data_IF_268034091326
#
_entry.id   IF_268034091326
#
_cell.length_a   1.000
_cell.length_b   1.000
_cell.length_c   1.000
_cell.angle_alpha   90.00
_cell.angle_beta   90.00
_cell.angle_gamma   90.00
#
_symmetry.space_group_name_H-M   'P 1'
#
loop_
_entity.id
_entity.type
_entity.pdbx_description
1 polymer ?
#
# COMPACT_ATOMS: atom_id res chain seq x y z
N UNK A 1 14.06 0.46 -19.12
CA UNK A 1 14.93 -0.20 -18.50
C UNK A 1 15.11 -1.69 -18.56
N UNK A 2 13.67 -2.45 -18.04
CA UNK A 2 13.20 -4.06 -18.47
C UNK A 2 13.99 -4.46 -19.56
N UNK A 3 13.67 -3.84 -20.31
CA UNK A 3 14.25 -4.05 -22.23
C UNK A 3 15.45 -4.13 -22.33
N UNK A 4 16.53 -3.63 -21.62
CA UNK A 4 17.54 -3.29 -21.65
C UNK A 4 18.36 -4.58 -20.64
N UNK A 5 17.49 -4.93 -19.22
CA UNK A 5 18.21 -5.87 -18.88
C UNK A 5 17.69 -7.43 -19.48
N UNK A 6 16.69 -7.77 -20.36
CA UNK A 6 15.99 -9.11 -20.58
C UNK A 6 17.49 -8.77 -22.02
N UNK A 7 17.94 -7.98 -22.93
CA UNK A 7 18.86 -7.88 -23.79
C UNK A 7 20.26 -8.40 -23.24
N UNK A 8 20.72 -7.71 -21.89
CA UNK A 8 21.59 -8.09 -21.52
C UNK A 8 21.70 -9.62 -20.82
N UNK A 9 20.28 -10.37 -20.12
CA UNK A 9 20.46 -11.55 -19.79
C UNK A 9 20.17 -12.88 -20.38
N UNK A 10 20.06 -12.50 -21.94
CA UNK A 10 20.07 -13.47 -23.09
C UNK A 10 19.48 -14.08 -22.77
N UNK A 11 19.13 -15.63 -22.03
CA UNK A 11 18.19 -16.27 -22.00
C UNK A 11 17.32 -16.89 -20.76
N UNK A 12 18.24 -15.73 -20.17
CA UNK A 12 17.99 -15.86 -18.05
C UNK A 12 16.45 -14.80 -17.93
N UNK A 13 15.53 -15.48 -17.06
CA UNK A 13 14.50 -14.48 -16.35
C UNK A 13 14.64 -13.58 -15.74
N UNK A 14 13.99 -12.44 -16.23
CA UNK A 14 14.12 -11.33 -15.32
C UNK A 14 12.72 -11.26 -14.39
N UNK A 15 13.05 -11.41 -13.12
CA UNK A 15 11.80 -11.13 -12.01
C UNK A 15 11.97 -9.48 -11.61
N UNK A 16 10.76 -9.12 -11.62
CA UNK A 16 10.28 -7.73 -11.53
C UNK A 16 9.24 -7.14 -9.92
N UNK A 17 10.09 -6.64 -9.07
CA UNK A 17 9.26 -6.64 -7.70
C UNK A 17 8.98 -5.11 -7.67
N UNK A 18 7.53 -4.73 -7.56
CA UNK A 18 7.28 -3.70 -7.04
C UNK A 18 7.68 -2.93 -5.84
N UNK A 19 8.65 -2.05 -5.96
CA UNK A 19 9.37 -1.33 -4.88
C UNK A 19 8.29 -0.46 -3.89
N UNK A 20 7.61 -1.03 -3.24
CA UNK A 20 6.33 -0.02 -2.53
C UNK A 20 5.76 -0.92 -0.91
N UNK A 21 5.70 -0.55 -0.02
CA UNK A 21 5.37 -0.62 1.12
C UNK A 21 3.65 -0.92 1.47
N UNK A 22 3.11 -1.17 0.38
CA UNK A 22 1.25 -1.50 0.51
C UNK A 22 0.73 0.05 0.10
N UNK A 23 1.43 1.04 -0.06
CA UNK A 23 0.70 2.10 0.23
C UNK A 23 0.46 2.73 -1.40
N UNK A 24 1.17 2.15 -2.79
CA UNK A 24 0.79 2.50 -4.42
C UNK A 24 0.61 1.43 -4.90
N UNK A 25 -0.64 0.84 -4.81
CA UNK A 25 -1.43 0.02 -5.81
C UNK A 25 -1.40 0.49 -7.08
N UNK A 26 -1.40 1.39 -7.47
CA UNK A 26 -1.16 2.11 -8.90
C UNK A 26 0.14 1.54 -9.16
N UNK A 27 1.67 1.77 -8.62
CA UNK A 27 2.73 1.65 -8.92
C UNK A 27 2.70 -0.13 -9.72
N UNK A 28 1.81 -1.08 -8.73
CA UNK A 28 1.68 -2.37 -9.25
C UNK A 28 1.23 -2.60 -10.74
N UNK A 29 -0.32 -1.62 -10.67
CA UNK A 29 -0.65 -2.21 -12.25
C UNK A 29 -0.08 -1.85 -12.46
N UNK A 30 0.96 -0.27 -13.20
CA UNK A 30 1.58 0.54 -14.16
C UNK A 30 2.66 -0.51 -14.67
N UNK A 31 3.08 -1.40 -13.35
CA UNK A 31 4.23 -1.76 -14.12
C UNK A 31 3.93 -3.44 -14.68
N UNK A 32 2.96 -4.10 -14.14
CA UNK A 32 2.13 -4.67 -14.76
C UNK A 32 1.26 -4.53 -16.31
N UNK A 33 1.32 -3.22 -16.73
CA UNK A 33 0.71 -3.00 -17.83
C UNK A 33 1.91 -2.43 -18.95
N UNK A 34 3.23 -2.34 -17.86
CA UNK A 34 4.12 -1.85 -18.73
C UNK A 34 5.07 -3.25 -19.09
N UNK A 35 4.48 -4.21 -18.28
CA UNK A 35 5.71 -5.74 -18.85
C UNK A 35 4.92 -6.62 -19.72
N UNK A 36 2.83 -6.44 -19.33
CA UNK A 36 2.11 -6.85 -20.72
C UNK A 36 2.85 -6.45 -22.13
N UNK A 37 2.89 -5.09 -22.29
CA UNK A 37 3.39 -4.47 -23.53
C UNK A 37 4.71 -5.10 -23.81
N UNK A 38 5.02 -5.46 -23.09
CA UNK A 38 6.70 -5.77 -23.39
C UNK A 38 6.87 -7.31 -23.91
N UNK A 39 5.85 -8.04 -23.17
CA UNK A 39 5.58 -9.28 -23.34
C UNK A 39 5.17 -9.25 -24.34
N UNK A 40 4.06 -9.01 -25.12
CA UNK A 40 3.88 -9.20 -26.38
C UNK A 40 3.97 -8.40 -27.16
N UNK A 41 5.51 -7.89 -27.39
CA UNK A 41 6.58 -7.28 -28.15
C UNK A 41 7.17 -8.61 -29.12
N UNK A 42 7.46 -9.52 -28.48
CA UNK A 42 7.65 -10.70 -29.19
C UNK A 42 7.26 -12.43 -28.81
N UNK A 43 7.86 -13.06 -29.54
CA UNK A 43 7.70 -14.33 -28.73
C UNK A 43 8.77 -14.82 -27.70
N UNK A 44 9.95 -14.22 -28.17
CA UNK A 44 11.14 -14.51 -27.26
C UNK A 44 10.94 -14.04 -25.68
N UNK A 45 10.17 -12.88 -25.53
CA UNK A 45 9.95 -12.65 -24.35
C UNK A 45 8.88 -13.07 -23.81
N UNK A 46 7.99 -13.90 -24.21
CA UNK A 46 7.27 -15.09 -23.53
C UNK A 46 7.61 -16.07 -22.75
N UNK A 47 7.16 -16.05 -21.50
CA UNK A 47 8.25 -16.71 -20.14
C UNK A 47 9.26 -16.56 -19.70
N UNK A 48 9.87 -15.14 -20.18
CA UNK A 48 10.74 -14.74 -19.35
C UNK A 48 10.76 -13.40 -18.34
N UNK A 49 9.69 -12.56 -18.73
CA UNK A 49 9.35 -11.75 -17.53
C UNK A 49 8.19 -12.67 -16.74
N UNK A 50 7.82 -11.94 -14.80
CA UNK A 50 7.83 -12.38 -14.25
C UNK A 50 7.65 -11.50 -13.31
N UNK A 51 6.27 -10.67 -12.73
CA UNK A 51 5.91 -10.09 -11.87
C UNK A 51 5.81 -10.51 -10.72
N UNK A 52 6.66 -10.11 -9.76
CA UNK A 52 6.30 -10.32 -7.79
C UNK A 52 5.20 -9.95 -7.91
N UNK A 53 5.03 -10.79 -6.26
CA UNK A 53 4.10 -9.80 -5.10
C UNK A 53 4.68 -8.25 -5.30
N UNK A 54 4.19 -6.75 -5.00
CA UNK A 54 4.97 -6.02 -4.49
C UNK A 54 5.80 -6.09 -2.95
N UNK A 55 6.81 -5.75 -3.00
CA UNK A 55 8.14 -5.75 -1.88
C UNK A 55 6.98 -5.81 -0.57
N UNK A 56 6.25 -5.39 0.12
CA UNK A 56 5.54 -4.76 1.11
C UNK A 56 4.09 -4.59 0.76
N UNK A 57 3.44 -5.43 1.61
CA UNK A 57 1.62 -4.97 1.37
C UNK A 57 1.08 -4.46 2.91
N UNK A 58 0.29 -3.35 3.11
CA UNK A 58 -0.20 -2.77 4.20
C UNK A 58 -0.09 -3.76 5.45
N UNK A 59 -0.50 -4.86 5.30
CA UNK A 59 -0.47 -6.27 6.44
C UNK A 59 0.99 -6.05 6.98
N UNK A 60 1.89 -5.85 5.95
CA UNK A 60 3.45 -5.95 6.05
C UNK A 60 3.74 -4.88 7.33
N UNK A 61 2.98 -3.46 6.56
CA UNK A 61 3.46 -2.20 6.93
C UNK A 61 3.29 -2.36 8.52
N UNK A 62 1.87 -2.74 8.85
CA UNK A 62 1.53 -2.89 10.39
C UNK A 62 2.51 -3.45 10.95
N UNK A 63 3.03 -4.73 10.73
CA UNK A 63 3.81 -5.41 11.20
C UNK A 63 5.29 -4.76 11.43
N UNK A 64 6.12 -4.41 10.48
CA UNK A 64 7.03 -3.73 10.54
C UNK A 64 6.94 -1.97 10.95
N UNK A 65 5.86 -1.67 11.28
CA UNK A 65 5.78 -0.07 12.12
C UNK A 65 5.68 -0.56 13.38
N UNK A 66 5.07 -1.79 13.79
CA UNK A 66 4.76 -2.03 15.52
C UNK A 66 6.23 -2.82 15.45
N UNK A 67 6.64 -3.19 15.12
CA UNK A 67 8.35 -3.51 15.03
C UNK A 67 9.69 -2.78 15.60
N UNK A 68 9.26 -1.72 14.28
CA UNK A 68 10.32 -0.22 14.93
C UNK A 68 10.03 0.35 15.88
N UNK A 69 8.66 0.79 16.53
CA UNK A 69 7.71 1.39 17.77
C UNK A 69 8.02 0.63 19.12
N UNK A 70 8.36 -0.43 18.70
CA UNK A 70 9.09 -1.18 19.89
C UNK A 70 10.59 -0.43 20.72
N UNK A 71 11.10 -0.49 19.33
CA UNK A 71 12.70 0.42 19.99
C UNK A 71 12.45 2.07 19.99
N UNK A 72 11.28 2.52 20.82
CA UNK A 72 10.49 3.50 21.83
C UNK A 72 10.71 3.51 23.11
N UNK A 73 11.20 4.12 23.94
CA UNK A 73 10.63 4.25 24.93
C UNK A 73 9.03 3.84 25.94
N UNK A 74 9.04 2.93 26.23
CA UNK A 74 7.69 2.69 27.30
C UNK A 74 7.29 3.27 28.20
N UNK A 75 7.33 4.71 28.07
CA UNK A 75 6.35 5.47 29.00
C UNK A 75 5.50 5.91 28.62
N UNK A 76 4.12 6.55 29.57
CA UNK A 76 3.15 6.69 29.11
C UNK A 76 3.00 8.42 28.52
N UNK A 77 3.94 8.70 28.73
CA UNK A 77 4.03 10.50 27.62
C UNK A 77 4.93 10.11 26.54
N UNK A 78 5.47 8.83 26.26
CA UNK A 78 6.11 8.91 24.41
C UNK A 78 4.74 8.06 23.65
N UNK A 79 4.94 9.24 22.57
CA UNK A 79 3.86 9.21 21.34
C UNK A 79 4.68 8.77 20.25
N UNK A 80 3.87 7.73 19.15
CA UNK A 80 4.96 7.48 18.15
C UNK A 80 4.39 8.35 17.07
N UNK A 81 5.31 8.66 16.27
CA UNK A 81 4.30 9.90 14.71
C UNK A 81 5.24 8.94 13.39
N UNK A 82 4.03 8.44 12.92
CA UNK A 82 4.66 7.63 11.64
C UNK A 82 4.71 8.66 10.55
N UNK A 83 6.12 8.89 9.98
CA UNK A 83 5.99 9.69 8.82
C UNK A 83 6.02 9.32 7.70
N UNK A 84 5.26 9.46 6.57
CA UNK A 84 5.78 9.30 5.20
C UNK A 84 5.60 10.42 3.94
N UNK A 85 5.76 10.21 2.86
CA UNK A 85 5.03 10.86 1.72
C UNK A 85 3.93 11.03 1.54
N UNK A 86 3.65 12.27 1.37
CA UNK A 86 2.37 12.49 1.17
C UNK A 86 1.98 12.07 -0.60
N UNK A 87 0.77 11.26 -0.63
CA UNK A 87 0.69 10.71 -2.07
C UNK A 87 -0.77 10.86 -2.38
N UNK A 88 -2.09 10.18 -2.48
CA UNK A 88 -3.59 10.61 -2.50
C UNK A 88 -4.32 10.42 -1.19
N UNK A 89 -5.77 10.56 -1.64
CA UNK A 89 -6.42 10.91 -0.06
C UNK A 89 -6.82 9.53 0.52
N UNK A 90 -6.88 8.19 -0.56
CA UNK A 90 -6.83 7.08 -0.43
C UNK A 90 -5.63 6.29 0.38
N UNK A 91 -4.67 6.52 -0.24
CA UNK A 91 -3.06 6.01 0.38
C UNK A 91 -2.93 6.56 1.60
N UNK A 92 -3.02 7.68 1.52
CA UNK A 92 -2.78 8.71 3.38
C UNK A 92 -3.78 8.27 4.55
N UNK A 93 -4.95 8.10 3.85
CA UNK A 93 -6.26 7.28 4.98
C UNK A 93 -5.65 5.86 5.12
N UNK A 94 -5.31 5.37 4.46
CA UNK A 94 -4.91 3.77 4.69
C UNK A 94 -3.73 3.80 5.92
N UNK A 95 -3.01 4.93 5.94
CA UNK A 95 -1.98 5.52 6.32
C UNK A 95 -2.47 5.57 7.66
N UNK A 96 -3.44 6.10 8.11
CA UNK A 96 -4.52 6.44 9.36
C UNK A 96 -4.95 5.42 9.97
N UNK A 97 -5.71 4.19 8.67
CA UNK A 97 -5.95 3.21 9.17
C UNK A 97 -4.48 2.02 10.17
N UNK A 98 -3.83 2.33 9.42
CA UNK A 98 -2.24 1.61 9.85
C UNK A 98 -1.94 2.19 11.03
N UNK A 99 -1.97 2.87 11.41
CA UNK A 99 -1.49 3.75 12.89
C UNK A 99 -2.42 3.23 13.42
N UNK A 100 -3.87 3.35 13.37
CA UNK A 100 -4.78 3.00 14.37
C UNK A 100 -4.64 1.42 14.71
N UNK A 101 -3.96 0.65 14.00
CA UNK A 101 -3.87 -0.95 13.77
C UNK A 101 -2.31 -1.12 14.93
N UNK A 102 -1.64 -0.46 14.38
CA UNK A 102 -0.29 -0.37 15.44
C UNK A 102 -0.43 0.34 16.65
N UNK A 103 -1.31 1.06 16.84
CA UNK A 103 -1.85 1.56 17.97
C UNK A 103 -2.32 0.34 18.84
N UNK A 104 -3.59 0.06 18.36
CA UNK A 104 -4.26 -1.52 18.86
C UNK A 104 -3.37 -2.73 19.19
N UNK A 105 -2.35 -2.75 18.68
CA UNK A 105 -1.92 -4.32 18.76
C UNK A 105 -0.43 -3.72 19.09
N UNK A 106 -0.05 -2.41 19.74
CA UNK A 106 1.32 -1.75 20.32
C UNK A 106 1.40 -1.87 21.60
N UNK A 107 2.00 -0.78 22.14
CA UNK A 107 2.40 -0.16 23.42
C UNK A 107 1.81 1.08 23.79
N UNK A 108 2.18 1.89 22.84
CA UNK A 108 2.21 3.26 22.61
C UNK A 108 0.84 3.97 22.76
N UNK A 109 0.57 4.55 23.40
CA UNK A 109 -1.03 5.13 23.57
C UNK A 109 -1.67 5.64 22.68
N UNK A 110 -0.74 6.67 22.02
CA UNK A 110 -0.69 7.56 20.94
C UNK A 110 0.41 6.95 19.79
N UNK A 111 -0.36 6.53 18.75
CA UNK A 111 0.05 6.63 16.91
C UNK A 111 -0.49 7.71 16.08
N UNK A 112 0.47 8.38 16.33
CA UNK A 112 -0.11 9.49 15.07
C UNK A 112 0.60 9.27 13.69
N UNK A 113 0.01 9.95 12.77
CA UNK A 113 0.36 10.00 11.06
C UNK A 113 0.51 11.33 10.76
N UNK A 114 1.66 12.04 9.61
CA UNK A 114 1.78 12.88 9.54
C UNK A 114 2.36 13.08 7.96
N UNK A 115 2.95 14.08 6.92
CA UNK A 115 3.17 13.91 5.94
C UNK A 115 4.39 14.90 5.20
N UNK A 116 5.15 14.36 4.81
CA UNK A 116 6.11 15.54 4.02
C UNK A 116 5.48 15.96 2.82
N UNK A 117 5.38 17.44 3.28
CA UNK A 117 4.40 18.07 2.49
C UNK A 117 3.17 17.99 2.31
N UNK A 118 2.52 17.56 2.81
CA UNK A 118 0.99 16.94 2.91
C UNK A 118 0.32 17.19 4.40
N UNK A 119 -0.85 16.78 4.89
CA UNK A 119 -1.74 17.25 5.74
C UNK A 119 -2.27 16.20 5.85
N UNK A 120 -1.96 16.11 7.55
CA UNK A 120 -1.08 16.96 8.34
C UNK A 120 0.62 16.69 7.75
N UNK A 121 1.01 17.96 8.12
CA UNK A 121 2.64 17.88 8.16
C UNK A 121 3.28 17.65 9.02
N UNK A 122 4.36 17.41 9.17
CA UNK A 122 5.36 16.95 10.12
C UNK A 122 5.42 17.67 11.42
N UNK A 123 5.75 18.67 11.42
CA UNK A 123 5.48 19.90 12.54
C UNK A 123 4.13 19.65 13.10
N UNK A 124 2.74 20.00 12.29
CA UNK A 124 1.36 19.71 12.94
C UNK A 124 1.40 18.03 13.65
N UNK A 125 2.07 17.31 12.90
CA UNK A 125 2.30 15.90 13.90
C UNK A 125 2.93 15.95 15.02
N UNK A 126 3.92 16.91 15.35
CA UNK A 126 4.91 16.80 16.58
C UNK A 126 3.78 17.49 17.63
N UNK A 127 3.12 18.72 17.29
CA UNK A 127 2.52 19.54 17.94
C UNK A 127 1.28 19.26 18.42
N UNK A 128 0.47 17.88 17.36
CA UNK A 128 -0.90 17.42 18.38
C UNK A 128 -0.17 16.13 19.09
N UNK A 129 1.03 15.50 19.07
CA UNK A 129 1.53 14.58 19.52
C UNK A 129 1.53 15.07 21.27
N UNK A 130 2.22 16.58 21.52
CA UNK A 130 2.19 17.67 22.42
C UNK A 130 0.79 17.61 23.10
N UNK A 131 -0.43 18.29 22.19
CA UNK A 131 -1.18 18.69 22.58
C UNK A 131 -1.80 17.32 23.63
N UNK A 132 -1.42 16.00 22.69
CA UNK A 132 -2.33 14.58 23.49
C UNK A 132 -1.43 14.42 25.03
N UNK A 133 -0.55 15.19 25.51
CA UNK A 133 0.21 15.10 26.45
C UNK A 133 1.34 14.19 26.38
N UNK A 134 1.93 13.98 25.08
CA UNK A 134 3.52 13.56 24.76
C UNK A 134 4.24 14.54 25.94
N UNK A 135 5.62 13.52 26.33
CA UNK A 135 6.58 14.37 26.70
C UNK A 135 7.99 14.50 25.56
N UNK A 136 8.27 13.06 25.05
CA UNK A 136 8.85 12.49 24.24
C UNK A 136 8.14 12.09 23.26
N UNK A 137 8.62 12.29 21.78
CA UNK A 137 7.62 11.75 20.50
C UNK A 137 9.16 10.85 19.78
N UNK A 138 8.77 9.58 18.79
CA UNK A 138 9.83 8.36 18.65
C UNK A 138 8.64 8.86 17.53
N UNK A 139 9.94 8.85 15.86
CA UNK A 139 9.39 9.09 14.66
C UNK A 139 10.07 8.22 14.27
N UNK A 140 9.07 7.00 12.88
CA UNK A 140 9.20 6.29 12.24
C UNK A 140 8.63 6.75 10.66
N UNK A 141 9.84 6.33 9.47
CA UNK A 141 9.64 6.69 8.37
C UNK A 141 8.32 5.49 7.71
N UNK A 142 7.26 5.39 7.38
CA UNK A 142 6.75 4.67 6.53
C UNK A 142 6.83 4.50 5.06
N UNK A 143 8.47 4.48 4.71
CA UNK A 143 8.76 4.73 3.34
C UNK A 143 10.70 4.15 3.21
N UNK A 144 10.66 4.19 2.18
CA UNK A 144 11.84 3.57 2.11
C UNK A 144 12.92 4.69 1.81
N UNK A 145 14.34 4.59 2.83
CA UNK A 145 15.71 5.58 2.18
C UNK A 145 15.38 6.98 3.84
N UNK A 146 15.79 7.57 3.64
CA UNK A 146 15.97 8.38 4.94
C UNK A 146 14.39 9.70 4.25
N UNK A 147 14.69 10.20 5.55
CA UNK A 147 13.41 11.34 5.49
C UNK A 147 14.78 12.60 4.30
N UNK A 148 13.70 13.32 3.71
CA UNK A 148 14.30 14.89 2.88
C UNK A 148 14.75 15.56 3.56
N UNK A 149 16.27 16.57 2.99
CA UNK A 149 16.48 17.25 3.86
C UNK A 149 15.64 18.55 4.27
N UNK A 150 15.74 19.15 5.36
CA UNK A 150 15.32 19.61 6.09
C UNK A 150 13.73 19.34 6.55
N UNK A 151 13.68 17.73 6.75
CA UNK A 151 12.39 17.85 7.63
C UNK A 151 12.61 17.64 9.20
N UNK A 152 11.43 18.35 9.40
CA UNK A 152 11.40 19.04 11.08
C UNK A 152 10.96 17.49 12.10
N UNK A 153 12.03 17.31 12.26
CA UNK A 153 12.52 15.77 13.21
C UNK A 153 13.84 16.11 14.34
N UNK A 154 14.14 17.54 13.79
CA UNK A 154 15.07 17.70 14.76
C UNK A 154 14.85 18.72 15.98
N UNK A 155 13.89 18.60 16.74
CA UNK A 155 13.50 19.01 17.97
C UNK A 155 14.49 18.12 19.30
N UNK A 156 14.23 18.49 20.70
CA UNK A 156 14.87 17.99 21.43
C UNK A 156 14.35 16.90 21.89
N UNK A 157 12.53 16.87 21.92
CA UNK A 157 11.84 16.23 22.31
C UNK A 157 11.86 14.80 20.92
N UNK A 158 12.08 15.32 20.07
CA UNK A 158 12.02 13.52 18.68
C UNK A 158 13.41 12.66 18.90
N UNK A 159 12.96 11.43 18.35
CA UNK A 159 13.89 10.73 18.45
C UNK A 159 13.39 10.23 17.19
N UNK A 160 14.43 10.26 16.01
CA UNK A 160 14.43 9.30 15.18
C UNK A 160 14.22 7.53 15.38
N UNK A 161 13.78 6.69 14.93
CA UNK A 161 13.83 5.46 15.55
C UNK A 161 14.52 4.82 14.25
N UNK A 162 14.84 5.30 12.95
CA UNK A 162 15.68 4.80 11.99
C UNK A 162 14.95 4.35 10.95
N UNK A 163 15.79 3.47 9.93
CA UNK A 163 14.85 3.01 8.82
C UNK A 163 14.04 2.11 9.72
N UNK A 164 12.80 1.41 8.83
CA UNK A 164 11.82 1.05 9.13
C UNK A 164 12.25 -0.91 8.88
N UNK A 165 13.21 -0.88 8.14
CA UNK A 165 13.79 -1.84 7.94
C UNK A 165 15.28 -2.24 7.90
N UNK A 166 15.93 -3.01 7.93
CA UNK A 166 17.50 -3.28 7.67
C UNK A 166 17.60 -3.36 6.32
N UNK A 167 18.73 -3.41 6.02
CA UNK A 167 19.03 -3.85 4.72
C UNK A 167 18.89 -5.59 4.15
N UNK A 168 19.58 -5.99 5.85
CA UNK A 168 19.38 -7.50 5.52
C UNK A 168 17.98 -8.27 5.40
N UNK A 169 16.76 -7.28 5.97
CA UNK A 169 15.39 -7.58 5.77
C UNK A 169 15.28 -7.53 4.46
N UNK A 170 15.63 -6.35 3.93
CA UNK A 170 15.02 -5.53 2.42
C UNK A 170 15.68 -7.08 1.63
N UNK A 171 17.04 -7.75 1.40
CA UNK A 171 18.02 -8.33 0.63
C UNK A 171 17.26 -10.21 1.00
N UNK A 172 16.52 -9.93 2.53
CA UNK A 172 15.78 -11.21 2.30
C UNK A 172 14.26 -11.37 1.73
N UNK A 173 13.67 -10.31 2.07
CA UNK A 173 12.33 -9.68 1.29
C UNK A 173 11.98 -10.02 -0.53
N UNK A 174 13.23 -9.60 -1.06
CA UNK A 174 13.21 -9.44 -2.38
C UNK A 174 13.87 -10.73 -2.54
N UNK A 175 14.70 -11.49 -1.96
CA UNK A 175 15.10 -12.97 -2.43
C UNK A 175 13.46 -14.08 -2.19
N UNK A 176 13.13 -13.43 -1.42
CA UNK A 176 11.72 -14.32 -1.14
C UNK A 176 10.75 -14.02 -2.49
N UNK A 177 10.37 -12.85 -2.95
CA UNK A 177 9.54 -12.17 -3.61
C UNK A 177 10.10 -12.89 -5.16
N UNK A 178 11.48 -12.81 -5.14
CA UNK A 178 11.79 -13.40 -6.46
C UNK A 178 11.85 -15.03 -6.69
N UNK A 179 12.17 -15.71 -5.34
CA UNK A 179 11.97 -17.12 -5.56
C UNK A 179 10.32 -17.74 -5.80
N UNK A 180 9.13 -16.91 -4.73
CA UNK A 180 8.09 -17.28 -4.72
C UNK A 180 7.71 -17.08 -6.53
N UNK A 181 8.27 -15.77 -7.10
CA UNK A 181 7.37 -15.36 -8.28
C UNK A 181 8.15 -16.27 -9.94
N UNK A 182 9.25 -16.96 -9.28
CA UNK A 182 9.95 -17.93 -10.41
C UNK A 182 9.02 -19.09 -10.47
N UNK A 183 8.53 -19.65 -8.72
CA UNK A 183 7.94 -20.53 -8.63
C UNK A 183 7.18 -20.65 -9.46
N UNK A 184 6.20 -19.41 -9.13
CA UNK A 184 4.83 -19.24 -10.03
C UNK A 184 4.86 -19.73 -11.53
N UNK A 185 6.05 -19.11 -11.59
CA UNK A 185 6.57 -18.87 -13.98
C UNK A 185 6.34 -20.23 -14.03
N UNK A 186 6.98 -21.28 -13.20
CA UNK A 186 7.74 -22.79 -13.48
C UNK A 186 5.87 -23.27 -13.52
N UNK A 187 5.03 -22.60 -12.91
CA UNK A 187 3.57 -23.46 -13.47
C UNK A 187 2.86 -22.77 -14.20
N UNK A 188 2.82 -21.71 -15.07
CA UNK A 188 2.68 -20.89 -15.87
C UNK A 188 2.02 -19.89 -15.88
N UNK A 189 2.61 -19.35 -13.78
CA UNK A 189 1.56 -17.94 -13.53
C UNK A 189 2.85 -16.77 -13.41
N UNK A 190 3.01 -15.79 -14.73
CA UNK A 190 3.77 -14.66 -14.78
C UNK A 190 3.46 -13.81 -13.81
N UNK A 191 2.43 -13.69 -13.30
CA UNK A 191 1.91 -12.56 -12.32
C UNK A 191 1.30 -11.23 -12.78
N UNK A 192 1.40 -11.30 -13.91
CA UNK A 192 0.95 -9.98 -15.18
C UNK A 192 -0.53 -9.52 -14.84
N UNK A 193 -1.55 -10.89 -14.59
CA UNK A 193 -3.19 -10.32 -14.81
C UNK A 193 -3.18 -10.11 -13.02
N UNK A 194 -3.01 -10.81 -12.53
CA UNK A 194 -2.38 -10.37 -10.92
C UNK A 194 -2.49 -9.47 -10.77
N UNK A 195 -1.73 -8.54 -11.40
CA UNK A 195 -0.47 -7.10 -11.17
C UNK A 195 -1.49 -6.02 -11.78
N UNK A 196 -2.40 -6.00 -12.86
CA UNK A 196 -3.51 -5.46 -13.62
C UNK A 196 -4.73 -5.20 -12.63
N UNK A 197 -5.10 -6.45 -11.98
CA UNK A 197 -6.09 -6.17 -11.27
C UNK A 197 -5.99 -4.83 -9.31
N UNK A 198 -4.57 -4.90 -9.50
CA UNK A 198 -4.23 -4.64 -8.18
C UNK A 198 -5.13 -2.84 -7.69
N UNK A 199 -5.22 -2.10 -8.65
CA UNK A 199 -5.78 -1.28 -8.19
C UNK A 199 -7.99 -1.26 -8.09
N UNK A 200 -7.91 -2.02 -8.66
CA UNK A 200 -9.65 -2.46 -8.25
C UNK A 200 -10.38 -2.38 -6.77
N UNK A 201 -8.90 -2.67 -5.47
CA UNK A 201 -9.84 -2.61 -4.18
C UNK A 201 -8.95 -1.14 -4.04
N UNK A 202 -9.04 -0.06 -4.44
CA UNK A 202 -8.46 0.94 -4.18
C UNK A 202 -9.28 2.27 -5.10
N UNK A 203 -9.80 3.19 -4.18
CA UNK A 203 -10.42 4.34 -4.42
C UNK A 203 -12.01 3.99 -4.77
N UNK A 204 -12.62 5.06 -5.31
CA UNK A 204 -13.96 5.53 -5.16
C UNK A 204 -14.98 4.31 -6.12
N UNK A 205 -13.97 3.51 -6.91
CA UNK A 205 -14.25 2.12 -7.57
C UNK A 205 -15.70 1.00 -7.14
N UNK A 206 -15.81 1.44 -6.12
CA UNK A 206 -16.86 0.39 -4.77
C UNK A 206 -17.86 1.88 -4.36
N UNK A 207 -18.02 2.77 -4.99
CA UNK A 207 -19.07 3.79 -4.44
C UNK A 207 -20.29 3.51 -5.48
N UNK A 208 -20.76 2.56 -5.08
CA UNK A 208 -22.59 2.56 -5.71
C UNK A 208 -23.34 4.22 -4.97
N UNK A 209 -23.29 4.72 -5.54
CA UNK A 209 -24.18 5.82 -5.77
C UNK A 209 -25.69 5.70 -4.95
N UNK A 210 -26.11 6.68 -4.07
CA UNK A 210 -27.55 6.58 -3.95
C UNK A 210 -28.39 6.68 -4.74
N UNK A 211 -28.17 5.64 -5.81
CA UNK A 211 -29.21 5.50 -7.25
C UNK A 211 -29.29 4.12 -7.94
N UNK A 212 -28.91 2.99 -7.47
CA UNK A 212 -28.52 1.61 -7.93
C UNK A 212 -29.76 0.76 -7.90
N UNK A 213 -30.95 1.61 -7.72
CA UNK A 213 -32.05 0.92 -8.00
C UNK A 213 -32.43 -0.09 -9.22
N UNK A 214 -32.35 -1.72 -8.87
CA UNK A 214 -32.64 -2.51 -9.55
C UNK A 214 -34.47 -2.43 -9.58
N UNK A 215 -34.79 -1.82 -11.39
CA UNK A 215 -36.28 -1.72 -11.56
C UNK A 215 -36.48 -3.58 -12.13
N UNK A 216 -37.15 -3.96 -10.93
CA UNK A 216 -37.74 -5.41 -11.29
C UNK A 216 -38.63 -4.97 -12.19
N UNK A 217 -38.68 -4.82 -13.25
CA UNK A 217 -39.98 -5.42 -14.35
C UNK A 217 -41.05 -6.39 -14.24
N UNK A 218 -42.22 -6.64 -13.76
CA UNK A 218 -43.21 -7.52 -13.51
C UNK A 218 -43.47 -7.70 -15.38
N UNK A 219 -42.62 -8.79 -15.66
CA UNK A 219 -43.23 -9.56 -16.93
C UNK A 219 -44.69 -10.35 -16.42
N UNK A 220 -45.62 -9.81 -16.36
CA UNK A 220 -46.73 -11.04 -16.31
C UNK A 220 -47.74 -10.71 -17.32
N UNK A 221 -48.03 -11.72 -18.72
CA UNK A 221 -49.30 -11.60 -19.20
C UNK A 221 -49.52 -13.28 -19.27
N UNK A 222 -51.23 -13.29 -19.06
CA UNK A 222 -52.52 -13.04 -19.33
C UNK A 222 -53.78 -12.98 -18.60
N UNK A 223 -54.75 -12.60 -19.20
CA UNK A 223 -56.11 -12.48 -18.68
C UNK A 223 -56.60 -12.70 -17.23
N UNK A 224 -57.28 -11.84 -16.70
CA UNK A 224 -58.96 -12.47 -16.52
C UNK A 224 -59.71 -11.41 -16.22
N UNK A 225 -60.77 -10.81 -16.81
CA UNK A 225 -61.13 -9.77 -16.69
C UNK A 225 -62.90 -9.94 -15.75
N UNK A 226 -63.23 -8.90 -15.25
CA UNK A 226 -63.94 -8.80 -14.26
C UNK A 226 -64.59 -7.38 -14.34
N UNK A 227 -65.77 -7.08 -14.73
CA UNK A 227 -66.68 -5.76 -14.76
C UNK A 227 -67.30 -5.95 -13.29
N UNK A 228 -67.08 -4.97 -12.80
CA UNK A 228 -68.31 -4.31 -11.96
C UNK A 228 -68.67 -2.64 -11.79
N UNK A 229 -69.50 -2.36 -12.01
CA UNK A 229 -70.54 -1.15 -12.33
C UNK A 229 -70.33 -0.49 -11.09
N UNK A 230 -70.43 1.36 -11.29
CA UNK A 230 -70.75 2.22 -10.40
C UNK A 230 -71.83 1.97 -9.58
N UNK A 231 -71.77 2.15 -7.91
CA UNK A 231 -72.96 2.96 -7.62
C UNK A 231 -72.01 4.29 -6.88
#
# INVERSE_FOLDING_TARGET
>A
MVRRVLADSGQDRVCVVPMTLGRDPRLVADTARSLQWIAQDGEANRGRIVLSDPFGSMDHLVGWLRAAAGGAPRTAATAVLVTAPAAGPFEDADLFRVARLVRQYGHHRWVEVAFDCGDPDVAEGIDRCRLLGADRIATVRAAFGPPPPGAVTDTPDTTDLGPLLSRAAVDGILSARCADALHRLAHGDDGIAAGLDAEHGHGFAHTHGPGGHHTHGPTATPEHGHDHSHV
#
